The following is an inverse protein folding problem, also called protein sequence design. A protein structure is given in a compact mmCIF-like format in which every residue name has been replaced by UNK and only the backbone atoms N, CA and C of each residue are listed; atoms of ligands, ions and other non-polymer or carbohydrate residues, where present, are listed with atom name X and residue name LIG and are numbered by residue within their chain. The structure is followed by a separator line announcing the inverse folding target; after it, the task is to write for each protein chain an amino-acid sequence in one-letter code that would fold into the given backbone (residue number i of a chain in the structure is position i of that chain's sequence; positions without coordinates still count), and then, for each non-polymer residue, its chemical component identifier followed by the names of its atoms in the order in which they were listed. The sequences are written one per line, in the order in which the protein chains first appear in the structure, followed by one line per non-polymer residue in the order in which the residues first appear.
data_IF_905282775191
#
_entry.id   IF_905282775191
#
_cell.length_a   1.000
_cell.length_b   1.000
_cell.length_c   1.000
_cell.angle_alpha   90.00
_cell.angle_beta   90.00
_cell.angle_gamma   90.00
#
_symmetry.space_group_name_H-M   'P 1'
#
loop_
_entity.id
_entity.type
_entity.pdbx_description
1 polymer ?
#
# COMPACT_ATOMS: atom_id res chain seq x y z
N UNK A 1 -24.57 18.17 9.20
CA UNK A 1 -24.74 18.04 7.45
C UNK A 1 -22.99 18.94 7.23
N UNK A 2 -22.81 19.85 7.62
CA UNK A 2 -21.46 20.68 6.88
C UNK A 2 -20.34 19.69 7.19
N UNK A 3 -19.95 19.03 7.93
CA UNK A 3 -18.79 18.17 8.44
C UNK A 3 -18.89 17.34 7.29
N UNK A 4 -20.12 16.40 6.85
CA UNK A 4 -19.73 15.53 6.18
C UNK A 4 -19.32 16.31 4.78
N UNK A 5 -19.35 17.40 4.25
CA UNK A 5 -19.87 18.01 3.02
C UNK A 5 -18.51 18.33 2.73
N UNK A 6 -17.39 18.60 3.92
CA UNK A 6 -16.61 18.93 3.62
C UNK A 6 -15.22 17.47 3.83
N UNK A 7 -15.83 16.56 4.23
CA UNK A 7 -14.91 15.33 4.25
C UNK A 7 -15.03 15.07 2.91
N UNK A 8 -16.14 15.09 2.44
CA UNK A 8 -16.21 14.67 0.41
C UNK A 8 -15.38 15.36 -0.33
N UNK A 9 -15.50 16.77 -0.51
CA UNK A 9 -14.68 17.48 -1.19
C UNK A 9 -13.24 17.58 -0.72
N UNK A 10 -12.68 17.11 0.49
CA UNK A 10 -11.41 16.43 0.39
C UNK A 10 -11.58 15.35 0.04
N UNK A 11 -11.97 13.97 0.10
CA UNK A 11 -11.47 13.30 -0.64
C UNK A 11 -11.30 13.05 -2.61
N UNK A 12 -12.46 13.77 -2.92
CA UNK A 12 -12.39 14.24 -4.06
C UNK A 12 -11.23 14.71 -4.75
N UNK A 13 -10.54 15.52 -4.04
CA UNK A 13 -9.46 16.79 -4.19
C UNK A 13 -8.47 15.54 -4.30
N UNK A 14 -7.90 15.07 -3.81
CA UNK A 14 -7.10 14.01 -3.31
C UNK A 14 -6.95 12.63 -4.42
N UNK A 15 -8.43 12.13 -4.71
CA UNK A 15 -8.77 11.27 -5.93
C UNK A 15 -7.90 11.81 -7.06
N UNK A 16 -8.73 13.16 -7.44
CA UNK A 16 -8.60 14.04 -8.86
C UNK A 16 -6.83 14.31 -8.82
N UNK A 17 -6.18 14.37 -7.43
CA UNK A 17 -4.97 14.58 -7.65
C UNK A 17 -4.29 13.34 -8.09
N UNK A 18 -4.24 12.13 -7.38
CA UNK A 18 -4.02 10.84 -7.52
C UNK A 18 -4.11 10.57 -8.73
N UNK A 19 -4.77 10.74 -9.09
CA UNK A 19 -5.39 10.57 -11.20
C UNK A 19 -4.65 11.33 -11.95
N UNK A 20 -4.14 12.29 -12.05
CA UNK A 20 -3.51 13.80 -12.26
C UNK A 20 -1.86 12.97 -12.36
N UNK A 21 -1.63 12.38 -11.07
CA UNK A 21 -0.19 12.15 -10.82
C UNK A 21 0.27 11.09 -11.71
N UNK A 22 -0.86 9.62 -11.80
CA UNK A 22 -0.88 8.75 -12.10
C UNK A 22 -0.91 8.96 -14.03
N UNK A 23 -1.53 9.72 -14.33
CA UNK A 23 -2.17 10.60 -15.64
C UNK A 23 -0.68 11.38 -16.31
N UNK A 24 -0.30 11.74 -15.62
CA UNK A 24 0.61 13.02 -15.93
C UNK A 24 2.24 12.74 -16.14
N UNK A 25 2.43 11.77 -14.56
CA UNK A 25 3.51 11.49 -14.52
C UNK A 25 4.08 9.90 -14.58
N UNK A 26 3.35 9.29 -14.00
CA UNK A 26 3.34 7.78 -14.18
C UNK A 26 3.42 7.14 -15.41
N UNK A 27 2.56 7.16 -16.21
CA UNK A 27 2.10 6.83 -17.55
C UNK A 27 3.41 7.32 -18.68
N UNK A 28 3.79 8.22 -19.10
CA UNK A 28 4.67 9.37 -19.81
C UNK A 28 6.07 8.28 -19.20
N UNK A 29 6.44 8.54 -17.76
CA UNK A 29 7.45 7.73 -17.38
C UNK A 29 7.37 6.06 -18.08
N UNK A 30 6.24 5.60 -17.74
CA UNK A 30 6.40 4.22 -18.06
C UNK A 30 6.63 4.39 -20.20
N UNK A 31 5.92 5.36 -20.41
CA UNK A 31 6.09 4.90 -22.32
C UNK A 31 7.74 5.45 -22.51
N UNK A 32 8.50 6.08 -21.66
CA UNK A 32 9.38 6.62 -22.05
C UNK A 32 11.01 5.45 -21.78
N UNK A 33 10.54 4.66 -20.94
CA UNK A 33 11.75 3.64 -20.98
C UNK A 33 11.08 2.05 -21.80
N UNK A 34 9.76 2.46 -22.32
CA UNK A 34 9.26 1.13 -23.41
C UNK A 34 9.92 1.02 -24.91
N UNK A 35 10.44 2.83 -25.01
CA UNK A 35 10.87 3.10 -26.82
C UNK A 35 12.24 2.79 -27.05
N UNK A 36 13.03 2.31 -26.16
CA UNK A 36 14.54 2.22 -26.63
C UNK A 36 14.97 0.92 -27.21
N UNK A 37 14.81 0.95 -28.64
CA UNK A 37 15.16 0.08 -29.63
C UNK A 37 16.56 -0.86 -29.33
N UNK A 38 16.93 -2.13 -28.94
CA UNK A 38 17.25 -2.63 -28.66
C UNK A 38 17.56 -4.12 -29.57
N UNK A 39 18.58 -4.69 -29.78
CA UNK A 39 19.36 -6.01 -30.57
C UNK A 39 18.38 -7.22 -29.74
N UNK A 40 18.41 -7.85 -31.28
CA UNK A 40 17.56 -8.83 -31.10
C UNK A 40 17.47 -10.10 -30.23
N UNK A 41 18.95 -9.93 -29.63
CA UNK A 41 19.40 -11.03 -28.17
C UNK A 41 18.43 -10.19 -27.08
N UNK A 42 18.26 -8.91 -27.01
CA UNK A 42 17.70 -8.29 -25.82
C UNK A 42 15.96 -8.57 -26.27
N UNK A 43 15.36 -9.07 -26.93
CA UNK A 43 14.07 -9.20 -27.80
C UNK A 43 13.33 -9.83 -27.04
N UNK A 44 14.19 -11.36 -26.87
CA UNK A 44 13.10 -12.00 -25.61
C UNK A 44 13.99 -11.56 -24.00
N UNK A 45 14.39 -11.57 -23.59
CA UNK A 45 14.51 -10.67 -22.63
C UNK A 45 13.48 -9.06 -22.19
N UNK A 46 13.38 -8.67 -23.32
CA UNK A 46 12.09 -7.59 -23.36
C UNK A 46 10.85 -8.13 -22.68
N UNK A 47 10.84 -9.33 -24.27
CA UNK A 47 9.33 -10.10 -24.17
C UNK A 47 8.61 -10.48 -22.37
N UNK A 48 9.94 -11.18 -21.95
CA UNK A 48 9.71 -11.86 -20.53
C UNK A 48 9.75 -10.78 -19.34
N UNK A 49 10.22 -9.67 -19.72
CA UNK A 49 10.37 -8.54 -18.85
C UNK A 49 8.68 -8.16 -19.03
N UNK A 50 8.42 -7.49 -20.46
CA UNK A 50 6.93 -7.52 -19.83
C UNK A 50 6.14 -8.27 -19.74
N UNK A 51 5.68 -9.73 -19.70
CA UNK A 51 4.96 -10.26 -19.16
C UNK A 51 4.82 -9.92 -17.71
N UNK A 52 6.31 -9.98 -17.05
CA UNK A 52 5.91 -10.47 -15.45
C UNK A 52 5.90 -9.00 -15.30
N UNK A 53 6.33 -7.65 -15.83
CA UNK A 53 5.11 -6.41 -15.61
C UNK A 53 4.00 -6.64 -15.25
N UNK A 54 3.22 -7.13 -16.60
CA UNK A 54 2.03 -7.47 -16.34
C UNK A 54 0.89 -8.44 -15.58
N UNK A 55 1.99 -9.15 -15.55
CA UNK A 55 1.76 -9.83 -14.00
C UNK A 55 1.61 -9.15 -12.79
N UNK A 56 2.09 -8.31 -12.76
CA UNK A 56 2.62 -7.66 -11.67
C UNK A 56 1.05 -7.02 -11.71
N UNK A 57 0.96 -6.07 -12.30
CA UNK A 57 -0.31 -5.15 -12.62
C UNK A 57 -1.79 -5.80 -12.62
N UNK A 58 -1.73 -7.05 -13.46
CA UNK A 58 -2.97 -8.02 -12.81
C UNK A 58 -3.25 -8.14 -11.77
N UNK A 59 -2.05 -8.32 -11.28
CA UNK A 59 -2.41 -9.19 -9.64
C UNK A 59 -2.82 -8.12 -8.58
N UNK A 60 -2.68 -6.76 -8.96
CA UNK A 60 -3.34 -5.41 -8.49
C UNK A 60 -5.00 -5.64 -8.67
N UNK A 61 -5.17 -5.73 -9.43
CA UNK A 61 -6.81 -5.87 -10.34
C UNK A 61 -6.95 -7.00 -9.63
N UNK A 62 -6.59 -8.17 -9.20
CA UNK A 62 -7.41 -9.12 -8.66
C UNK A 62 -7.25 -9.13 -7.06
N UNK A 63 -6.22 -8.66 -6.12
CA UNK A 63 -5.91 -7.79 -5.04
C UNK A 63 -7.26 -6.96 -4.78
N UNK A 64 -7.84 -5.70 -5.48
CA UNK A 64 -8.74 -5.03 -5.26
C UNK A 64 -9.93 -6.01 -5.40
N UNK A 65 -10.09 -6.41 -6.83
CA UNK A 65 -11.50 -7.16 -7.13
C UNK A 65 -12.15 -8.33 -6.30
N UNK A 66 -10.59 -9.18 -5.22
CA UNK A 66 -11.18 -10.11 -4.22
C UNK A 66 -11.68 -8.66 -3.19
N UNK A 67 -11.18 -7.97 -2.32
CA UNK A 67 -11.59 -6.95 -1.43
C UNK A 67 -13.00 -6.77 -1.94
N UNK A 68 -13.62 -6.50 -3.24
CA UNK A 68 -14.95 -6.10 -3.26
C UNK A 68 -15.77 -7.30 -3.79
N UNK A 69 -14.87 -8.52 -4.00
CA UNK A 69 -15.91 -9.31 -4.05
C UNK A 69 -16.69 -10.16 -2.64
N UNK A 70 -15.28 -9.96 -1.52
CA UNK A 70 -15.67 -10.54 -0.30
C UNK A 70 -16.56 -9.08 0.84
N UNK A 71 -16.48 -8.14 0.34
CA UNK A 71 -17.77 -7.12 0.35
C UNK A 71 -18.79 -7.40 0.08
N UNK A 72 -18.91 -7.30 -1.15
CA UNK A 72 -20.41 -8.15 -1.82
C UNK A 72 -21.10 -9.32 -1.01
N UNK A 73 -20.37 -10.11 -1.38
CA UNK A 73 -20.59 -11.17 -0.70
C UNK A 73 -21.43 -11.19 1.10
N UNK A 74 -20.06 -10.46 1.84
CA UNK A 74 -20.60 -10.37 3.26
C UNK A 74 -22.02 -9.27 3.15
N UNK A 75 -22.22 -8.61 2.61
CA UNK A 75 -23.33 -7.52 2.19
C UNK A 75 -24.83 -8.12 1.85
N UNK A 76 -24.11 -9.35 0.69
CA UNK A 76 -25.82 -10.07 0.11
C UNK A 76 -26.11 -11.37 1.13
N UNK A 77 -24.73 -11.74 1.97
CA UNK A 77 -25.00 -13.18 2.46
C UNK A 77 -25.75 -12.95 4.04
N UNK A 78 -26.36 -13.36 4.67
CA UNK A 78 -26.77 -13.62 6.12
C UNK A 78 -25.34 -14.31 6.96
N UNK A 79 -24.21 -14.12 6.30
CA UNK A 79 -23.11 -14.34 6.59
C UNK A 79 -22.53 -12.50 7.99
N UNK A 80 -21.44 -13.27 8.42
CA UNK A 80 -21.13 -11.67 9.30
C UNK A 80 -19.08 -12.04 9.00
N UNK A 81 -18.50 -12.35 7.67
CA UNK A 81 -17.46 -11.98 7.72
C UNK A 81 -16.25 -11.05 8.23
N UNK A 82 -17.02 -10.15 8.84
CA UNK A 82 -16.22 -9.43 9.86
C UNK A 82 -15.51 -10.14 11.30
N UNK A 83 -16.17 -11.27 11.09
CA UNK A 83 -15.91 -12.42 12.41
C UNK A 83 -14.33 -13.11 11.53
N UNK A 84 -13.86 -12.94 11.02
CA UNK A 84 -12.39 -13.18 10.77
C UNK A 84 -11.20 -12.23 10.81
N UNK A 85 -12.36 -11.05 10.73
CA UNK A 85 -11.33 -9.89 10.82
C UNK A 85 -10.21 -10.49 12.19
N UNK A 86 -8.84 -9.38 12.53
CA UNK A 86 -7.96 -9.77 13.29
C UNK A 86 -8.21 -9.15 14.69
N UNK A 87 -8.11 -10.58 16.00
CA UNK A 87 -8.60 -9.91 16.83
C UNK A 87 -7.32 -10.40 18.06
N UNK A 88 -6.53 -9.42 18.71
CA UNK A 88 -5.61 -9.52 19.25
C UNK A 88 -5.68 -10.62 20.67
N UNK A 89 -4.72 -11.08 20.47
CA UNK A 89 -4.28 -12.57 21.74
C UNK A 89 -5.15 -13.10 21.42
N UNK A 90 -5.95 -13.59 20.33
CA UNK A 90 -6.92 -15.02 20.21
C UNK A 90 -6.02 -15.45 18.73
N UNK A 91 -6.03 -16.88 19.52
CA UNK A 91 -5.78 -17.72 18.28
C UNK A 91 -6.12 -17.37 17.47
N UNK A 92 -7.59 -17.90 17.16
CA UNK A 92 -8.62 -17.91 15.93
C UNK A 92 -8.65 -16.17 15.51
N UNK A 93 -8.30 -15.22 15.88
CA UNK A 93 -7.71 -13.72 15.53
C UNK A 93 -6.54 -13.84 14.74
N UNK A 94 -5.37 -14.21 14.95
CA UNK A 94 -4.45 -14.87 13.77
C UNK A 94 -4.70 -14.99 12.65
N UNK A 95 -5.81 -15.98 12.33
CA UNK A 95 -6.13 -16.15 11.01
C UNK A 95 -6.49 -14.59 10.57
N UNK A 96 -6.89 -13.62 11.28
CA UNK A 96 -7.13 -12.24 10.42
C UNK A 96 -6.57 -11.51 10.03
N UNK A 97 -5.06 -11.95 10.30
CA UNK A 97 -3.85 -11.31 10.03
C UNK A 97 -3.57 -11.39 8.39
N UNK A 98 -4.26 -12.66 7.71
CA UNK A 98 -4.09 -12.58 6.54
C UNK A 98 -6.10 -11.92 5.68
N UNK A 99 -6.78 -11.86 6.36
CA UNK A 99 -7.88 -11.72 6.04
C UNK A 99 -8.54 -10.70 6.22
N UNK A 100 -7.65 -9.64 6.99
CA UNK A 100 -7.74 -8.27 7.36
C UNK A 100 -7.72 -7.37 5.80
N UNK A 101 -7.06 -7.07 5.40
CA UNK A 101 -7.21 -6.48 4.14
C UNK A 101 -8.00 -6.40 3.39
N UNK A 102 -9.06 -7.28 3.11
CA UNK A 102 -9.96 -7.95 2.67
C UNK A 102 -11.16 -7.87 2.72
N UNK A 103 -11.47 -7.29 4.21
CA UNK A 103 -12.95 -7.58 5.08
C UNK A 103 -12.69 -6.03 5.56
N UNK A 104 -14.27 -4.92 4.79
CA UNK A 104 -14.64 -3.95 5.23
C UNK A 104 -15.79 -3.67 5.89
N UNK A 105 -15.98 -3.03 6.64
CA UNK A 105 -17.31 -2.68 7.56
C UNK A 105 -18.21 -2.22 6.72
N UNK A 106 -18.11 -1.24 5.56
CA UNK A 106 -19.27 -0.40 4.91
C UNK A 106 -18.27 0.13 3.57
N UNK A 107 -19.23 0.69 3.33
CA UNK A 107 -18.66 0.96 1.73
C UNK A 107 -17.81 2.09 1.54
N UNK A 108 -18.10 3.33 2.63
CA UNK A 108 -17.14 4.15 2.40
C UNK A 108 -15.69 3.83 3.02
N UNK A 109 -15.83 3.03 3.92
CA UNK A 109 -14.47 2.58 4.53
C UNK A 109 -13.95 1.71 3.40
N UNK A 110 -14.18 0.59 2.41
CA UNK A 110 -14.09 0.02 1.33
C UNK A 110 -13.48 0.89 0.41
N UNK A 111 -14.33 1.84 0.01
CA UNK A 111 -13.87 3.24 -0.96
C UNK A 111 -12.10 3.92 -0.63
N UNK A 112 -12.36 4.23 0.60
CA UNK A 112 -11.59 4.63 1.80
C UNK A 112 -10.48 4.35 0.68
N UNK A 113 -10.32 3.06 1.19
CA UNK A 113 -9.12 1.80 1.21
C UNK A 113 -9.08 1.77 -0.54
N UNK A 114 -9.45 1.63 -1.42
CA UNK A 114 -9.62 1.52 -2.63
C UNK A 114 -8.04 1.93 -3.86
N UNK A 115 -8.68 3.66 -3.39
CA UNK A 115 -7.73 4.61 -4.05
C UNK A 115 -6.41 4.34 -4.16
N UNK A 116 -5.96 4.74 -2.59
CA UNK A 116 -4.74 4.73 -2.38
C UNK A 116 -4.26 3.47 -2.54
N UNK A 117 -4.50 2.23 -1.98
CA UNK A 117 -3.99 0.77 -2.21
C UNK A 117 -3.83 0.80 -3.46
N UNK A 118 -4.69 1.15 -4.41
CA UNK A 118 -4.16 0.86 -5.85
C UNK A 118 -3.17 1.72 -6.33
N UNK A 119 -2.64 3.34 -5.84
CA UNK A 119 -1.96 4.15 -6.33
C UNK A 119 -0.54 3.65 -5.70
N UNK A 120 -0.71 3.51 -4.61
CA UNK A 120 0.46 2.91 -3.86
C UNK A 120 1.09 1.36 -4.40
N UNK A 121 0.43 0.34 -4.74
CA UNK A 121 0.80 -0.67 -5.34
C UNK A 121 1.50 -0.43 -6.57
N UNK A 122 0.99 0.19 -7.20
CA UNK A 122 1.17 0.79 -8.24
C UNK A 122 2.43 1.11 -8.04
N UNK A 123 2.59 2.36 -7.31
CA UNK A 123 4.01 2.79 -7.35
C UNK A 123 4.84 1.64 -6.97
N UNK A 124 4.23 1.14 -6.30
CA UNK A 124 5.25 -0.23 -5.81
C UNK A 124 5.71 -1.16 -6.59
N UNK A 125 5.04 -1.66 -7.48
CA UNK A 125 5.13 -2.31 -8.61
C UNK A 125 5.92 -2.08 -9.47
N UNK A 126 5.85 -0.52 -9.95
CA UNK A 126 6.68 0.13 -10.68
C UNK A 126 8.23 0.39 -10.37
N UNK A 127 8.44 0.08 -9.19
CA UNK A 127 9.95 0.34 -8.64
C UNK A 127 10.11 -0.56 -8.27
N UNK A 128 9.82 -1.52 -7.82
CA UNK A 128 10.80 -2.79 -7.36
C UNK A 128 9.83 -3.96 -8.00
N UNK A 129 11.13 -4.82 -7.97
CA UNK A 129 11.22 -6.45 -8.44
C UNK A 129 10.15 -7.50 -7.84
N UNK A 130 10.71 -7.26 -6.48
CA UNK A 130 9.91 -8.61 -5.81
C UNK A 130 8.52 -7.74 -4.87
N UNK A 131 7.76 -6.89 -5.52
CA UNK A 131 6.95 -5.77 -4.88
C UNK A 131 5.84 -7.38 -4.12
N UNK A 132 5.15 -8.31 -4.55
CA UNK A 132 4.54 -8.93 -3.71
C UNK A 132 5.19 -9.18 -2.26
N UNK A 133 6.07 -9.87 -2.44
CA UNK A 133 6.97 -10.24 -1.16
C UNK A 133 7.13 -9.30 -0.11
N UNK A 134 7.75 -8.06 -0.56
CA UNK A 134 6.86 -6.92 0.54
C UNK A 134 5.31 -6.40 1.01
N UNK A 135 4.83 -6.76 -0.41
CA UNK A 135 2.99 -6.93 0.56
C UNK A 135 2.96 -7.58 1.70
N UNK A 136 3.51 -8.67 1.34
CA UNK A 136 3.39 -9.97 2.33
C UNK A 136 3.61 -9.99 3.51
N UNK A 137 5.34 -9.42 3.39
CA UNK A 137 6.02 -8.66 4.76
C UNK A 137 5.58 -7.86 5.72
N UNK A 138 4.78 -6.87 4.56
CA UNK A 138 4.35 -5.78 5.36
C UNK A 138 2.81 -5.85 6.28
N UNK A 139 2.17 -7.20 5.31
CA UNK A 139 0.45 -7.94 5.99
C UNK A 139 0.92 -8.78 7.09
N UNK A 140 2.11 -9.53 7.32
CA UNK A 140 2.48 -10.22 8.28
C UNK A 140 2.79 -9.45 9.43
N UNK A 141 3.77 -8.50 9.15
CA UNK A 141 4.73 -8.27 10.43
C UNK A 141 3.59 -7.20 10.94
N UNK A 142 2.65 -6.47 10.61
CA UNK A 142 1.80 -5.21 10.73
C UNK A 142 0.78 -5.77 11.64
N UNK A 143 0.38 -7.39 11.09
CA UNK A 143 -0.98 -8.32 11.52
C UNK A 143 -0.35 -8.57 13.00
N UNK A 144 1.05 -9.26 12.99
CA UNK A 144 1.95 -9.64 14.29
C UNK A 144 1.51 -8.96 15.39
N UNK A 145 2.27 -7.54 14.97
CA UNK A 145 2.73 -6.51 16.06
C UNK A 145 0.83 -5.79 16.69
N UNK A 146 -0.17 -6.23 15.60
CA UNK A 146 -1.24 -5.86 15.99
C UNK A 146 -2.37 -6.83 16.74
N UNK A 147 -2.18 -7.89 16.50
CA UNK A 147 -2.17 -8.99 17.47
C UNK A 147 -1.71 -9.27 18.53
N UNK A 148 -0.50 -8.65 19.24
CA UNK A 148 0.39 -8.52 20.21
C UNK A 148 -0.04 -7.04 21.35
N UNK A 149 -0.07 -6.31 20.16
CA UNK A 149 -0.07 -4.57 20.79
C UNK A 149 -1.68 -4.33 20.85
N UNK A 150 -2.18 -5.01 19.93
CA UNK A 150 -3.32 -4.40 19.38
C UNK A 150 -4.55 -3.64 20.86
N UNK A 151 -5.73 -2.64 20.88
CA UNK A 151 -6.85 -3.14 21.33
C UNK A 151 -7.78 -4.13 21.06
N UNK A 152 -8.35 -4.52 21.87
CA UNK A 152 -9.23 -6.12 22.15
C UNK A 152 -10.51 -5.46 21.48
N UNK A 153 -10.30 -5.56 20.12
CA UNK A 153 -11.85 -5.11 19.15
C UNK A 153 -11.17 -5.80 18.05
N UNK A 154 -12.32 -6.13 16.87
CA UNK A 154 -11.94 -6.77 15.77
C UNK A 154 -11.46 -5.86 14.77
N UNK A 155 -10.10 -5.64 14.13
CA UNK A 155 -9.74 -5.21 13.36
C UNK A 155 -9.67 -5.84 11.72
N UNK A 156 -10.40 -4.66 10.90
CA UNK A 156 -10.66 -5.06 9.63
C UNK A 156 -10.10 -3.94 8.91
N UNK A 157 -9.83 -3.70 7.54
CA UNK A 157 -9.44 -3.16 6.76
C UNK A 157 -8.17 -3.17 5.95
N UNK A 158 -7.93 -2.39 4.54
CA UNK A 158 -6.58 -2.31 4.20
C UNK A 158 -5.74 -1.57 4.63
N UNK A 159 -6.58 -0.89 5.14
CA UNK A 159 -5.52 0.83 5.86
C UNK A 159 -4.25 0.21 6.63
N UNK A 160 -4.22 -0.41 7.62
CA UNK A 160 -2.56 -1.13 8.14
C UNK A 160 -1.71 -1.38 6.62
N UNK A 161 -1.88 -1.96 5.96
CA UNK A 161 -0.86 -2.59 4.73
C UNK A 161 -1.07 -0.68 3.60
N UNK A 162 -1.99 -0.01 3.40
CA UNK A 162 -2.01 1.32 2.91
C UNK A 162 -1.15 1.90 3.84
N UNK A 163 -0.90 1.97 4.91
CA UNK A 163 0.10 3.15 5.86
C UNK A 163 1.36 2.23 5.93
N UNK A 164 1.47 1.02 5.88
CA UNK A 164 2.61 -0.05 5.40
C UNK A 164 3.30 0.39 4.09
N UNK A 165 2.33 0.33 2.76
CA UNK A 165 3.28 0.67 1.84
C UNK A 165 3.55 2.53 1.97
N UNK A 166 2.97 3.39 2.90
CA UNK A 166 3.31 4.72 2.55
C UNK A 166 5.07 4.72 3.37
N UNK A 167 4.68 3.85 4.16
CA UNK A 167 6.33 3.85 5.38
C UNK A 167 7.08 3.64 4.32
N UNK A 168 6.87 2.36 3.53
CA UNK A 168 7.61 1.41 2.91
C UNK A 168 8.62 2.85 1.51
N UNK A 169 7.51 3.14 1.07
CA UNK A 169 8.04 4.02 -0.44
C UNK A 169 9.10 5.53 0.24
N UNK A 170 8.73 5.70 1.11
CA UNK A 170 9.38 6.64 1.98
C UNK A 170 11.13 6.56 2.57
N UNK A 171 10.58 5.18 3.22
CA UNK A 171 11.72 4.70 3.46
C UNK A 171 12.99 4.37 2.68
N UNK A 172 12.15 3.67 1.92
CA UNK A 172 13.38 3.46 0.04
C UNK A 172 13.54 4.43 -0.07
N UNK A 173 12.79 5.34 -0.75
CA UNK A 173 13.05 6.57 -1.30
C UNK A 173 14.76 7.81 -0.47
N UNK A 174 14.20 7.80 1.08
CA UNK A 174 14.97 8.15 1.71
C UNK A 174 17.14 7.19 1.70
N UNK A 175 16.74 5.87 2.22
CA UNK A 175 17.62 5.23 1.86
C UNK A 175 18.66 4.57 0.48
N UNK A 176 18.08 4.72 -0.61
CA UNK A 176 18.24 4.55 -1.85
C UNK A 176 19.08 5.74 -2.01
N UNK A 177 18.19 6.91 -2.10
CA UNK A 177 18.93 8.31 -2.26
C UNK A 177 19.03 8.55 -3.84
N UNK A 178 18.26 7.98 -4.89
CA UNK A 178 18.82 7.39 -6.48
C UNK A 178 16.99 8.23 -6.62
N UNK A 179 17.01 8.83 -7.84
CA UNK A 179 15.99 10.03 -8.67
C UNK A 179 14.76 9.57 -8.17
N UNK A 180 14.63 8.30 -8.85
CA UNK A 180 13.05 7.44 -8.64
C UNK A 180 12.72 7.23 -7.27
N UNK A 181 13.60 6.71 -6.80
CA UNK A 181 12.82 6.21 -5.49
C UNK A 181 12.47 7.41 -4.32
N UNK A 182 13.23 8.45 -4.83
CA UNK A 182 13.19 9.82 -3.65
C UNK A 182 11.82 10.71 -4.62
N UNK A 183 11.73 10.31 -5.77
CA UNK A 183 10.57 11.22 -6.15
C UNK A 183 9.36 10.50 -5.90
N UNK A 184 9.32 9.41 -5.56
CA UNK A 184 8.16 8.27 -5.03
C UNK A 184 8.07 8.82 -3.75
N UNK A 185 8.78 8.83 -2.91
CA UNK A 185 8.70 9.00 -1.36
C UNK A 185 8.39 10.67 -1.08
N UNK A 186 8.56 11.50 -1.75
CA UNK A 186 8.58 13.31 -1.87
C UNK A 186 6.69 13.11 -2.61
N UNK A 187 6.52 12.49 -3.32
CA UNK A 187 5.25 12.59 -4.07
C UNK A 187 3.92 11.57 -2.65
N UNK A 188 4.54 10.65 -2.41
CA UNK A 188 3.90 9.60 -1.43
C UNK A 188 3.76 10.69 0.29
N UNK A 189 4.62 11.52 0.47
CA UNK A 189 4.89 12.38 1.61
C UNK A 189 3.87 13.34 1.28
N UNK A 190 3.91 14.27 0.63
CA UNK A 190 2.55 14.86 -0.16
C UNK A 190 1.57 14.78 0.34
N UNK A 191 1.30 13.68 -0.55
CA UNK A 191 -0.38 13.06 -1.12
C UNK A 191 -1.06 12.75 -0.06
N UNK A 192 -0.37 11.78 0.82
CA UNK A 192 -0.67 10.50 2.36
C UNK A 192 -0.07 11.31 3.57
N UNK A 193 0.96 12.20 3.77
CA UNK A 193 1.49 12.25 4.83
C UNK A 193 0.26 13.21 5.80
N UNK A 194 -0.32 13.84 5.25
CA UNK A 194 -1.50 14.44 6.49
C UNK A 194 -2.90 13.32 6.85
N UNK A 195 -3.02 12.10 5.94
CA UNK A 195 -3.27 10.92 6.42
C UNK A 195 -2.92 10.30 7.13
N UNK A 196 -1.73 10.01 7.27
CA UNK A 196 -0.89 9.25 7.74
C UNK A 196 -0.28 9.54 9.14
N UNK A 197 -0.44 10.98 9.53
CA UNK A 197 -0.26 11.65 10.65
C UNK A 197 -1.58 11.36 11.69
N UNK A 198 -2.70 12.35 11.07
CA UNK A 198 -4.04 12.16 11.18
C UNK A 198 -4.66 10.50 11.24
N UNK A 199 -4.41 9.59 11.05
CA UNK A 199 -4.72 8.16 11.51
C UNK A 199 -4.23 7.39 12.40
N UNK A 200 -2.95 8.30 13.12
CA UNK A 200 -2.46 7.54 13.95
C UNK A 200 -2.41 8.64 15.37
N UNK A 201 -3.62 9.42 15.37
CA UNK A 201 -3.36 9.60 16.74
C UNK A 201 -4.69 9.35 17.35
N UNK A 202 -4.47 9.26 18.41
CA UNK A 202 -5.63 7.92 19.29
C UNK A 202 -6.97 9.37 19.27
N UNK A 203 -8.20 8.71 19.27
CA UNK A 203 -9.47 9.95 19.25
C UNK A 203 -9.36 11.08 18.49
N UNK A 204 -8.85 10.54 17.63
CA UNK A 204 -8.94 11.85 16.31
C UNK A 204 -10.42 11.28 15.32
N UNK A 205 -10.38 10.15 15.09
CA UNK A 205 -11.31 9.39 14.46
C UNK A 205 -11.98 8.31 15.41
N UNK A 206 -12.82 8.15 15.62
CA UNK A 206 -13.70 7.25 16.79
C UNK A 206 -13.50 5.51 16.20
N UNK A 207 -13.59 5.94 15.14
CA UNK A 207 -14.70 4.60 13.78
C UNK A 207 -12.83 3.94 13.68
N UNK A 208 -11.78 4.46 13.41
CA UNK A 208 -10.64 4.45 12.87
C UNK A 208 -9.54 3.12 13.75
N UNK A 209 -9.09 2.19 13.29
CA UNK A 209 -8.20 1.37 13.93
C UNK A 209 -6.78 2.15 13.76
N UNK A 210 -6.86 3.45 14.80
CA UNK A 210 -5.17 3.87 15.28
C UNK A 210 -4.24 3.03 15.45
N UNK A 211 -4.06 1.77 15.91
CA UNK A 211 -3.24 1.03 16.32
C UNK A 211 -2.65 0.18 14.97
N UNK A 212 -3.82 -0.27 14.43
CA UNK A 212 -3.75 -0.79 13.27
C UNK A 212 -2.60 -0.44 11.71
N UNK A 213 -3.03 1.16 11.69
CA UNK A 213 -2.12 2.18 11.16
C UNK A 213 -0.71 2.27 11.85
N UNK A 214 -0.93 2.61 13.12
CA UNK A 214 0.69 2.56 13.45
C UNK A 214 1.55 1.18 13.61
N UNK A 215 0.84 -0.01 13.76
CA UNK A 215 1.58 -1.07 13.68
C UNK A 215 1.96 -1.62 11.98
N UNK A 216 0.85 -0.77 10.75
CA UNK A 216 1.34 -0.78 9.25
C UNK A 216 2.46 -0.15 9.31
N UNK A 217 2.61 1.44 9.79
CA UNK A 217 4.21 2.20 9.20
C UNK A 217 5.00 1.71 9.57
N UNK A 218 4.99 0.82 11.24
CA UNK A 218 6.25 0.47 11.79
C UNK A 218 6.64 -0.75 10.57
N UNK A 219 5.67 -1.62 10.25
CA UNK A 219 6.21 -2.71 9.20
C UNK A 219 6.63 -2.26 7.78
N UNK A 220 6.02 -1.04 7.12
CA UNK A 220 6.35 -0.95 6.25
C UNK A 220 7.60 -0.14 6.20
N UNK A 221 7.91 0.72 7.07
CA UNK A 221 9.27 1.10 7.84
C UNK A 221 10.34 0.02 7.17
N UNK A 222 9.97 -1.30 8.54
CA UNK A 222 11.34 -1.91 8.71
C UNK A 222 11.32 -3.05 7.51
N UNK A 223 10.62 -3.01 6.81
CA UNK A 223 10.35 -3.61 5.33
C UNK A 223 10.84 -3.05 4.37
N UNK A 224 10.80 -1.71 4.35
CA UNK A 224 11.68 -0.44 3.24
C UNK A 224 13.03 -0.37 3.72
N UNK A 225 13.15 -0.56 4.93
CA UNK A 225 14.68 -0.59 5.65
C UNK A 225 15.48 -1.97 5.06
N UNK A 226 14.75 -3.35 4.91
CA UNK A 226 15.19 -4.33 4.60
C UNK A 226 15.41 -4.95 3.08
N UNK A 227 14.46 -4.45 2.45
CA UNK A 227 14.24 -4.25 1.25
C UNK A 227 15.03 -3.03 0.31
N UNK A 228 15.23 -2.25 1.19
CA UNK A 228 16.15 -1.43 0.29
C UNK A 228 17.77 -1.54 -0.21
N UNK A 229 18.33 -1.07 -1.17
CA UNK A 229 19.71 -1.23 -1.70
C UNK A 229 20.48 0.35 -1.42
N UNK A 230 21.22 0.03 -0.11
CA UNK A 230 21.66 1.99 -0.19
C UNK A 230 22.80 1.77 -1.21
N UNK A 231 22.98 3.18 -1.61
CA UNK A 231 24.18 3.10 -2.66
C UNK A 231 25.16 3.01 -2.23
N UNK A 232 26.33 2.32 -2.52
CA UNK A 232 27.09 1.70 -1.91
C UNK A 232 27.71 2.72 -2.28
N UNK A 233 29.02 3.40 -1.26
CA UNK A 233 29.72 4.67 -1.28
C UNK A 233 31.14 3.61 -1.74
N UNK A 234 31.18 4.04 -2.97
CA UNK A 234 32.40 4.38 -3.84
C UNK A 234 33.49 4.89 -2.55
N UNK A 235 34.51 4.74 -2.17
CA UNK A 235 35.50 4.39 -1.65
C UNK A 235 36.38 4.14 -2.50
N UNK A 236 36.80 5.65 -2.82
CA UNK A 236 37.52 5.91 -4.07
C UNK A 236 38.76 5.47 -3.11
N UNK A 237 39.44 4.88 -3.73
CA UNK A 237 41.08 4.22 -2.74
C UNK A 237 41.99 5.39 -3.56
N UNK A 238 41.95 6.66 -3.35
CA UNK A 238 43.53 7.21 -3.14
C UNK A 238 44.70 6.52 -2.40
N UNK A 239 44.93 5.94 -3.30
CA UNK A 239 46.28 5.10 -2.89
C UNK A 239 47.21 5.53 -3.67
#
# INVERSE_FOLDING_TARGET
MTSLILSRDQNLSRITLALLVMNSIALPLLRYFSTDVRPAARQKDFQSQGSVVKKQYYAIGVFVAAMWLVFIVNWLLPIDLLRLGLYPRSFIGMLGIPMMPFLHANLDHLLGNTVPLIVLLFLLVSSREDPWVAVGCIVVVSGSLLWVFGRPAVHVGASGLTFGLCSFLITVGIREFRFFPVIIAILVSLIYGGTVLSGVIPGWQSDVSWDGHLCGLIAGGLAGFWFSRPKQKCLEKHG
#
